data_IF_060906718526
#
_entry.id   IF_060906718526
#
_cell.length_a   1.000
_cell.length_b   1.000
_cell.length_c   1.000
_cell.angle_alpha   90.00
_cell.angle_beta   90.00
_cell.angle_gamma   90.00
#
_symmetry.space_group_name_H-M   'P 1'
#
loop_
_entity.id
_entity.type
_entity.pdbx_description
1 polymer ?
#
# COMPACT_ATOMS: atom_id res chain seq x y z
N UNK A 1 -9.71 6.93 -16.80
CA UNK A 1 -11.28 6.78 -16.59
C UNK A 1 -12.10 7.56 -15.93
N UNK A 2 -11.28 7.40 -14.22
CA UNK A 2 -12.33 7.66 -13.10
C UNK A 2 -11.95 9.52 -13.11
N UNK A 3 -10.67 9.94 -13.51
CA UNK A 3 -10.24 11.19 -14.13
C UNK A 3 -11.21 12.01 -14.73
N UNK A 4 -11.14 11.16 -16.06
CA UNK A 4 -12.14 11.80 -16.96
C UNK A 4 -13.66 12.12 -16.77
N UNK A 5 -14.04 11.27 -16.15
CA UNK A 5 -15.79 11.09 -15.67
C UNK A 5 -15.68 12.33 -14.54
N UNK A 6 -14.70 12.18 -13.29
CA UNK A 6 -14.68 13.28 -12.57
C UNK A 6 -14.56 14.46 -13.04
N UNK A 7 -13.25 14.67 -14.05
CA UNK A 7 -13.25 16.48 -14.60
C UNK A 7 -14.52 16.60 -15.44
N UNK A 8 -15.02 15.62 -16.10
CA UNK A 8 -16.32 16.22 -16.85
C UNK A 8 -17.57 16.66 -16.48
N UNK A 9 -17.78 16.05 -15.05
CA UNK A 9 -18.64 16.56 -13.99
C UNK A 9 -18.63 17.49 -13.03
N UNK A 10 -17.02 17.66 -13.25
CA UNK A 10 -16.78 18.55 -11.92
C UNK A 10 -16.20 18.41 -10.47
N UNK A 11 -15.84 16.90 -10.84
CA UNK A 11 -16.53 16.26 -9.27
C UNK A 11 -14.97 16.07 -8.67
N UNK A 12 -14.68 16.08 -7.59
CA UNK A 12 -13.27 16.08 -6.59
C UNK A 12 -12.58 14.69 -6.63
N UNK A 13 -11.82 13.88 -6.57
CA UNK A 13 -11.43 13.03 -6.51
C UNK A 13 -10.70 12.59 -5.08
N UNK A 14 -10.56 11.27 -4.32
CA UNK A 14 -9.69 10.83 -3.29
C UNK A 14 -8.73 9.71 -3.68
N UNK A 15 -7.57 10.21 -3.96
CA UNK A 15 -6.17 9.35 -4.28
C UNK A 15 -6.06 8.44 -3.05
N UNK A 16 -6.15 7.05 -3.12
CA UNK A 16 -5.91 5.95 -2.43
C UNK A 16 -4.66 5.09 -2.81
N UNK A 17 -3.55 4.85 -2.45
CA UNK A 17 -2.61 3.99 -2.31
C UNK A 17 -3.28 2.55 -2.33
N UNK A 18 -3.10 1.70 -3.34
CA UNK A 18 -3.10 0.28 -3.12
C UNK A 18 -2.52 -0.44 -2.03
N UNK A 19 -1.24 0.00 -1.24
CA UNK A 19 -0.68 -0.63 -0.85
C UNK A 19 -1.62 -0.12 1.05
N UNK A 20 -1.94 1.26 0.94
CA UNK A 20 -2.57 1.31 2.16
C UNK A 20 -3.99 0.82 2.21
N UNK A 21 -5.01 0.60 1.05
CA UNK A 21 -6.28 -0.17 1.15
C UNK A 21 -5.62 -1.55 1.42
N UNK A 22 -4.71 -2.25 0.96
CA UNK A 22 -4.19 -3.44 1.34
C UNK A 22 -4.00 -3.80 2.94
N UNK A 23 -3.36 -2.67 2.97
CA UNK A 23 -2.92 -2.49 4.94
C UNK A 23 -3.76 -2.22 5.87
N UNK A 24 -4.99 -1.54 5.15
CA UNK A 24 -5.83 -0.87 6.42
C UNK A 24 -7.23 -2.64 6.27
N UNK A 25 -6.90 -3.12 4.95
CA UNK A 25 -8.24 -4.20 4.82
C UNK A 25 -7.53 -5.32 5.79
N UNK A 26 -6.18 -5.25 5.77
CA UNK A 26 -5.48 -6.23 6.61
C UNK A 26 -5.32 -5.78 8.83
N UNK A 27 -5.48 -4.23 9.18
CA UNK A 27 -5.72 -4.05 10.14
C UNK A 27 -7.64 -4.54 10.58
N UNK A 28 -8.27 -4.12 9.44
CA UNK A 28 -9.48 -4.48 9.58
C UNK A 28 -9.94 -6.12 9.84
N UNK A 29 -9.03 -7.07 9.41
CA UNK A 29 -9.16 -8.35 9.35
C UNK A 29 -8.52 -9.00 10.76
N UNK A 30 -7.60 -8.58 10.77
CA UNK A 30 -6.48 -9.16 11.67
C UNK A 30 -6.52 -8.29 12.91
N UNK A 31 -6.66 -7.33 13.28
CA UNK A 31 -6.60 -6.59 14.23
C UNK A 31 -5.55 -6.59 15.01
N UNK A 32 -4.06 -6.25 13.51
CA UNK A 32 -3.10 -5.84 13.83
C UNK A 32 -2.70 -4.53 14.04
N UNK A 33 -2.51 -3.70 14.70
CA UNK A 33 -2.22 -2.33 14.38
C UNK A 33 -0.84 -1.80 13.62
N UNK A 34 0.00 -2.58 13.52
CA UNK A 34 1.14 -2.33 12.87
C UNK A 34 1.30 -3.78 11.44
N UNK A 35 1.14 -3.02 10.11
CA UNK A 35 1.15 -4.10 9.06
C UNK A 35 2.51 -3.01 8.53
N UNK A 36 2.60 -4.17 7.67
CA UNK A 36 4.10 -4.45 6.65
C UNK A 36 3.56 -5.09 5.57
N UNK A 37 3.12 -4.14 4.47
CA UNK A 37 2.80 -4.79 3.32
C UNK A 37 3.89 -5.02 2.16
N UNK A 38 3.79 -6.16 1.96
CA UNK A 38 4.60 -6.69 0.69
C UNK A 38 4.04 -7.06 -0.72
N UNK A 39 4.02 -6.64 -1.92
CA UNK A 39 3.67 -7.05 -3.25
C UNK A 39 4.70 -7.27 -4.10
N UNK A 40 4.24 -8.21 -4.82
CA UNK A 40 5.48 -8.51 -5.80
C UNK A 40 5.01 -7.69 -6.78
N UNK A 41 6.10 -6.89 -7.43
CA UNK A 41 6.25 -6.72 -8.65
C UNK A 41 6.77 -7.13 -10.22
N UNK A 42 7.08 -6.91 -11.30
CA UNK A 42 7.56 -7.34 -11.85
C UNK A 42 8.88 -7.24 -12.35
N UNK A 43 9.85 -8.16 -12.71
CA UNK A 43 11.50 -7.96 -12.80
C UNK A 43 12.21 -8.18 -11.48
N UNK A 44 11.36 -9.54 -10.76
CA UNK A 44 12.34 -9.23 -9.28
C UNK A 44 12.09 -8.52 -8.35
N UNK A 45 10.88 -7.25 -8.52
CA UNK A 45 11.19 -6.29 -7.52
C UNK A 45 9.56 -6.80 -6.66
N UNK A 46 9.36 -5.61 -5.86
CA UNK A 46 8.48 -5.87 -4.52
C UNK A 46 8.37 -4.28 -4.56
N UNK A 47 6.78 -4.20 -4.27
CA UNK A 47 6.51 -2.93 -3.29
C UNK A 47 5.97 -3.10 -2.24
N UNK A 48 6.50 -2.10 -1.46
CA UNK A 48 6.81 -2.34 0.26
C UNK A 48 6.44 -1.05 0.84
N UNK A 49 5.41 -1.30 1.80
CA UNK A 49 4.87 -0.05 2.46
C UNK A 49 4.40 -0.39 3.86
N UNK A 50 4.85 0.65 5.15
CA UNK A 50 4.20 0.49 6.65
C UNK A 50 3.54 1.02 6.47
N UNK A 51 2.57 0.57 8.06
CA UNK A 51 1.83 1.75 8.50
C UNK A 51 1.33 0.88 9.90
N UNK A 52 1.25 2.28 10.28
CA UNK A 52 0.35 2.25 11.36
C UNK A 52 -0.70 2.20 11.69
N UNK A 53 -2.13 1.92 12.44
CA UNK A 53 -3.49 1.67 12.62
C UNK A 53 -3.87 2.19 14.18
N UNK A 54 -4.57 3.39 14.45
CA UNK A 54 -4.82 3.71 15.91
C UNK A 54 -6.11 3.96 16.00
N UNK A 55 -7.57 3.74 16.04
CA UNK A 55 -8.95 3.90 15.84
C UNK A 55 -9.12 4.52 14.51
N UNK A 56 -9.37 5.59 13.88
CA UNK A 56 -8.82 6.65 13.09
C UNK A 56 -8.19 7.09 12.39
N UNK A 57 -7.26 6.80 13.01
CA UNK A 57 -5.76 7.86 12.64
C UNK A 57 -4.83 6.36 11.95
N UNK A 58 -4.43 6.82 10.66
CA UNK A 58 -3.43 6.46 9.90
C UNK A 58 -2.22 6.74 10.02
N UNK A 59 -1.00 6.11 10.30
CA UNK A 59 0.32 6.36 10.24
C UNK A 59 1.42 5.77 9.61
N UNK A 60 1.54 6.67 8.48
CA UNK A 60 2.97 5.94 7.56
C UNK A 60 4.32 5.68 8.63
N UNK A 61 4.51 4.52 8.53
CA UNK A 61 5.94 4.07 9.27
C UNK A 61 6.78 4.25 8.36
N UNK A 62 6.74 3.82 7.18
CA UNK A 62 7.93 3.86 6.18
C UNK A 62 7.13 3.77 4.82
N UNK A 63 7.52 5.28 4.29
CA UNK A 63 7.15 5.28 2.70
C UNK A 63 7.00 4.33 1.62
N UNK A 64 6.18 4.21 1.15
CA UNK A 64 5.88 3.23 -0.18
C UNK A 64 7.30 3.67 -1.18
N UNK A 65 7.73 2.52 -1.55
CA UNK A 65 8.79 2.18 -2.19
C UNK A 65 8.73 0.87 -2.85
N UNK A 66 9.66 1.29 -4.10
CA UNK A 66 9.94 -0.02 -4.92
C UNK A 66 11.43 -0.66 -4.83
N UNK A 67 11.48 -1.83 -4.59
CA UNK A 67 12.73 -2.28 -3.89
C UNK A 67 13.05 -3.86 -4.78
N UNK A 68 14.51 -4.08 -4.67
CA UNK A 68 14.60 -5.35 -5.52
C UNK A 68 14.33 -6.46 -4.27
N UNK A 69 14.12 -7.76 -4.48
CA UNK A 69 13.36 -8.46 -3.64
C UNK A 69 14.94 -8.85 -3.15
N UNK A 70 15.77 -9.10 -2.91
CA UNK A 70 17.04 -9.36 -2.44
C UNK A 70 17.38 -8.16 -1.29
N UNK A 71 16.82 -7.31 -1.22
CA UNK A 71 16.74 -6.47 -0.66
C UNK A 71 16.06 -6.43 0.83
N UNK A 72 14.76 -6.93 0.30
CA UNK A 72 13.90 -7.33 1.35
C UNK A 72 14.35 -7.35 2.80
N UNK A 73 14.87 -8.02 3.23
CA UNK A 73 15.42 -8.38 4.68
C UNK A 73 16.37 -7.02 5.30
N UNK A 74 16.63 -5.95 4.82
CA UNK A 74 17.18 -4.58 4.82
C UNK A 74 15.76 -3.88 5.34
N UNK A 75 14.58 -4.19 4.91
CA UNK A 75 13.33 -3.44 5.44
C UNK A 75 12.64 -3.78 6.42
N UNK A 76 12.94 -5.29 7.22
CA UNK A 76 12.20 -5.72 7.49
C UNK A 76 12.60 -6.03 8.88
N UNK A 77 12.18 -5.60 10.01
CA UNK A 77 12.63 -6.00 11.24
C UNK A 77 11.86 -7.14 11.47
N UNK A 78 12.68 -8.79 11.22
CA UNK A 78 12.28 -9.89 11.76
C UNK A 78 12.13 -10.42 13.19
N UNK A 79 12.74 -9.95 13.90
CA UNK A 79 12.08 -9.69 15.41
C UNK A 79 10.80 -9.13 15.95
N UNK A 80 10.43 -8.51 15.22
CA UNK A 80 9.23 -7.76 15.72
C UNK A 80 8.07 -8.43 16.16
N UNK A 81 7.81 -8.71 16.88
CA UNK A 81 6.45 -9.48 16.99
C UNK A 81 5.02 -8.71 17.30
N UNK A 82 5.27 -7.03 16.89
CA UNK A 82 4.29 -6.74 16.39
C UNK A 82 3.82 -6.37 15.10
N UNK A 83 4.53 -6.38 14.43
CA UNK A 83 4.53 -6.44 12.92
C UNK A 83 3.69 -7.30 12.79
N UNK A 84 2.76 -7.00 11.47
CA UNK A 84 2.45 -8.11 11.06
C UNK A 84 2.14 -7.92 9.58
N UNK A 85 3.50 -8.79 8.25
CA UNK A 85 3.30 -8.68 7.33
C UNK A 85 2.29 -9.52 6.46
N UNK A 86 1.61 -8.76 5.48
CA UNK A 86 0.67 -9.56 4.36
C UNK A 86 1.35 -9.15 2.87
N UNK A 87 0.78 -9.53 2.07
CA UNK A 87 0.52 -9.66 -0.06
C UNK A 87 1.59 -10.39 -0.29
N UNK A 88 1.66 -10.94 -1.36
CA UNK A 88 2.35 -12.08 -2.07
C UNK A 88 3.50 -12.00 -1.86
N UNK A 89 4.14 -10.39 -1.71
CA UNK A 89 5.80 -10.65 -1.42
C UNK A 89 6.24 -11.48 -0.35
N UNK A 90 5.57 -11.94 0.36
CA UNK A 90 5.86 -12.71 1.52
C UNK A 90 6.57 -13.55 1.49
N UNK A 91 6.80 -14.66 0.11
CA UNK A 91 7.41 -15.59 0.28
C UNK A 91 8.16 -15.53 -0.14
N UNK A 92 9.33 -14.13 -0.46
CA UNK A 92 10.39 -13.76 -0.49
C UNK A 92 11.27 -13.23 0.74
N UNK A 93 10.23 -13.11 1.96
CA UNK A 93 11.01 -13.26 3.52
C UNK A 93 11.30 -14.70 4.13
N UNK A 94 12.56 -14.79 4.22
CA UNK A 94 12.92 -15.87 5.30
C UNK A 94 13.01 -14.92 6.79
N UNK A 95 12.61 -16.25 7.41
CA UNK A 95 13.19 -16.56 8.75
C UNK A 95 11.95 -15.80 9.60
N UNK A 96 10.71 -15.35 8.96
CA UNK A 96 9.49 -14.68 9.85
C UNK A 96 9.01 -16.01 10.15
N UNK A 97 8.11 -15.69 11.66
CA UNK A 97 7.49 -16.65 12.18
C UNK A 97 6.28 -16.78 11.48
N UNK A 98 5.67 -17.50 10.72
CA UNK A 98 3.92 -17.95 9.88
C UNK A 98 3.32 -17.25 10.49
N UNK A 99 3.04 -16.96 11.76
CA UNK A 99 1.78 -16.41 12.85
C UNK A 99 1.86 -14.89 12.82
N UNK A 100 2.95 -14.58 12.24
CA UNK A 100 2.58 -12.69 11.81
C UNK A 100 2.85 -12.49 10.46
N UNK A 101 2.54 -13.49 9.91
CA UNK A 101 2.10 -13.32 8.21
C UNK A 101 1.44 -14.20 7.51
N UNK A 102 0.71 -13.42 6.70
CA UNK A 102 -0.55 -13.82 5.20
C UNK A 102 -0.32 -13.29 3.75
N UNK A 103 -0.07 -14.45 2.94
CA UNK A 103 0.64 -13.97 1.76
C UNK A 103 -0.10 -13.61 1.00
N UNK A 104 -1.25 -15.12 0.88
CA UNK A 104 -2.27 -15.06 -0.38
C UNK A 104 -3.48 -13.78 0.48
N UNK A 105 -3.07 -12.77 0.38
CA UNK A 105 -3.41 -11.69 0.49
C UNK A 105 -3.88 -10.44 -0.59
N UNK A 106 -4.63 -10.06 -1.05
CA UNK A 106 -4.81 -8.96 -2.20
C UNK A 106 -5.90 -8.03 -1.77
N UNK A 107 -5.64 -6.62 -2.44
CA UNK A 107 -6.69 -5.30 -2.14
C UNK A 107 -7.77 -6.05 -2.82
N UNK A 108 -9.41 -5.30 -2.35
CA UNK A 108 -10.38 -5.35 -2.84
C UNK A 108 -10.76 -4.09 -2.90
N UNK A 109 -11.49 -3.59 -3.42
CA UNK A 109 -12.07 -2.30 -3.91
C UNK A 109 -13.55 -1.84 -2.62
N UNK A 110 -13.62 -2.89 -2.23
CA UNK A 110 -14.97 -3.44 -1.30
C UNK A 110 -14.25 -2.44 0.24
N UNK A 111 -13.42 -2.73 0.11
CA UNK A 111 -12.10 -2.32 1.15
C UNK A 111 -11.25 -0.81 1.48
N UNK A 112 -12.21 0.19 0.39
CA UNK A 112 -11.55 1.49 -0.14
C UNK A 112 -12.45 2.64 1.27
N UNK A 113 -13.81 2.04 1.11
CA UNK A 113 -15.13 2.75 1.80
C UNK A 113 -14.38 3.12 3.13
N UNK A 114 -13.89 2.37 4.12
CA UNK A 114 -13.76 3.39 5.65
C UNK A 114 -12.65 4.43 5.08
N UNK A 115 -11.41 3.63 4.26
CA UNK A 115 -10.34 5.14 3.74
C UNK A 115 -10.84 6.18 3.15
N UNK A 116 -12.12 6.13 2.81
CA UNK A 116 -12.32 7.13 1.73
C UNK A 116 -13.60 7.92 2.93
N UNK A 117 -14.28 7.44 4.28
CA UNK A 117 -14.96 8.08 5.23
C UNK A 117 -13.66 8.81 5.95
N UNK A 118 -12.88 8.40 6.06
CA UNK A 118 -11.38 9.04 6.62
C UNK A 118 -11.07 10.22 5.92
N UNK A 119 -10.71 10.11 4.46
CA UNK A 119 -10.35 11.07 3.70
C UNK A 119 -11.62 12.29 3.31
N UNK A 120 -12.85 12.14 3.53
CA UNK A 120 -13.94 13.18 3.25
C UNK A 120 -14.02 13.65 4.61
N UNK A 121 -13.69 13.27 5.88
CA UNK A 121 -13.78 14.07 7.24
C UNK A 121 -12.83 14.54 7.44
N UNK A 122 -11.84 14.43 7.00
CA UNK A 122 -10.18 14.88 6.66
C UNK A 122 -10.19 16.35 5.81
N UNK A 123 -11.11 16.29 5.00
CA UNK A 123 -10.80 16.92 3.38
C UNK A 123 -10.00 16.20 2.62
N UNK A 124 -9.00 15.51 2.33
CA UNK A 124 -8.18 15.17 1.60
C UNK A 124 -9.00 14.71 0.06
N UNK A 125 -9.44 15.78 -0.14
CA UNK A 125 -9.66 15.47 -2.29
C UNK A 125 -9.03 16.23 -2.81
N UNK A 126 -9.37 15.83 -3.74
CA UNK A 126 -8.05 16.99 -5.04
C UNK A 126 -9.47 16.82 -6.28
N UNK A 127 -8.92 18.26 -6.63
CA UNK A 127 -9.37 17.89 -7.89
C UNK A 127 -8.68 17.53 -8.98
N UNK A 128 -9.98 16.78 -9.59
CA UNK A 128 -9.91 16.04 -11.04
C UNK A 128 -8.22 16.25 -12.18
N UNK A 129 -7.91 17.65 -12.13
CA UNK A 129 -6.96 17.88 -13.33
C UNK A 129 -5.62 18.15 -12.46
N UNK A 130 -5.63 17.68 -11.21
CA UNK A 130 -4.72 17.52 -9.81
C UNK A 130 -4.10 16.16 -9.76
N UNK A 131 -5.25 15.13 -10.19
CA UNK A 131 -4.49 14.22 -9.28
C UNK A 131 -3.61 13.19 -10.49
N UNK A 132 -2.76 12.64 -10.12
CA UNK A 132 -2.02 11.94 -11.08
C UNK A 132 -1.56 10.06 -10.04
N UNK A 133 -1.40 9.52 -11.25
CA UNK A 133 -0.93 8.07 -10.23
C UNK A 133 0.59 8.50 -9.61
N UNK A 134 0.69 7.61 -8.35
CA UNK A 134 1.59 7.81 -7.83
C UNK A 134 2.46 6.33 -8.45
N UNK A 135 3.61 6.78 -9.23
CA UNK A 135 4.39 5.27 -9.88
C UNK A 135 5.70 5.18 -9.02
N UNK A 136 5.67 4.34 -8.28
CA UNK A 136 6.79 4.12 -7.30
C UNK A 136 8.28 3.69 -8.57
N UNK A 137 8.50 3.00 -9.35
CA UNK A 137 9.17 2.45 -10.17
C UNK A 137 9.91 3.46 -11.13
N UNK A 138 9.49 4.99 -10.69
CA UNK A 138 10.00 6.35 -11.48
C UNK A 138 10.03 5.95 -12.77
N UNK A 139 10.29 7.31 -13.66
CA UNK A 139 10.35 7.41 -14.91
C UNK A 139 11.31 7.01 -15.83
N UNK A 140 12.32 6.25 -14.89
CA UNK A 140 13.36 5.95 -15.96
C UNK A 140 13.06 3.99 -16.23
N UNK A 141 12.16 3.38 -15.42
CA UNK A 141 12.13 2.70 -16.06
C UNK A 141 11.46 1.90 -17.10
N UNK A 142 10.86 2.91 -18.09
CA UNK A 142 10.47 3.60 -19.22
C UNK A 142 10.79 3.70 -20.38
N UNK A 143 12.17 4.24 -19.77
CA UNK A 143 13.83 4.39 -21.19
C UNK A 143 13.95 3.37 -22.27
N UNK A 144 13.65 2.88 -23.00
CA UNK A 144 14.08 1.61 -23.81
C UNK A 144 15.35 1.99 -23.85
N UNK A 145 15.73 0.97 -23.58
CA UNK A 145 17.21 0.04 -23.99
C UNK A 145 17.51 0.50 -25.76
N UNK A 146 18.20 1.70 -25.55
CA UNK A 146 19.09 1.94 -27.06
C UNK A 146 19.76 0.79 -27.38
#
# INVERSE_FOLDING_TARGET
VAQAIAFANDIPLIPLSSLAVLAHQAYSKFEKEKIFVVTNAHMKELYIGSYQFKKEEIKILKKECLINHEDLSNYVDINSKETFYVGNGIRFLQNIEDKNTYENFFSQASNMFELIDLAIEKKSYVAAEKVSPNYLSGEDHWKKAN
#
